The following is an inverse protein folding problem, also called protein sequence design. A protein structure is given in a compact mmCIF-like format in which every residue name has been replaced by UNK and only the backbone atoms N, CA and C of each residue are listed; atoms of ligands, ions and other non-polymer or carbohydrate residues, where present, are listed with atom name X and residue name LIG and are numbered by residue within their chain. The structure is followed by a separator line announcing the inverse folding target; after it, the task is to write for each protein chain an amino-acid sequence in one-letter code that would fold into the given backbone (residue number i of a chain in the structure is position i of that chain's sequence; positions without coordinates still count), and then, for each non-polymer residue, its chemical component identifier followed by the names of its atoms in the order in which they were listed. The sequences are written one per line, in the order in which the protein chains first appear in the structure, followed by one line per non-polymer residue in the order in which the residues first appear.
data_IF_613733417124
#
_entry.id   IF_613733417124
#
_cell.length_a   1.000
_cell.length_b   1.000
_cell.length_c   1.000
_cell.angle_alpha   90.00
_cell.angle_beta   90.00
_cell.angle_gamma   90.00
#
_symmetry.space_group_name_H-M   'P 1'
#
loop_
_entity.id
_entity.type
_entity.pdbx_description
1 polymer ?
#
# COMPACT_ATOMS: atom_id res chain seq x y z
N UNK A 1 -29.48 43.66 -4.98
CA UNK A 1 -29.69 42.10 -5.03
C UNK A 1 -28.64 40.96 -5.03
N UNK A 2 -28.21 40.56 -3.96
CA UNK A 2 -27.16 39.59 -3.78
C UNK A 2 -27.39 38.55 -3.81
N UNK A 3 -27.29 37.72 -4.92
CA UNK A 3 -27.47 36.28 -5.35
C UNK A 3 -26.10 35.34 -3.89
N UNK A 4 -27.26 35.18 -2.69
CA UNK A 4 -26.62 33.95 -1.96
C UNK A 4 -26.14 32.75 -2.83
N UNK A 5 -24.40 32.62 -2.78
CA UNK A 5 -23.88 31.33 -3.18
C UNK A 5 -24.80 30.33 -2.25
N UNK A 6 -25.47 29.46 -2.85
CA UNK A 6 -26.06 28.33 -1.85
C UNK A 6 -24.77 27.45 -2.13
N UNK A 7 -24.42 27.04 -0.59
CA UNK A 7 -23.32 26.48 -0.37
C UNK A 7 -23.83 24.54 0.05
N UNK A 8 -24.05 24.24 -1.13
CA UNK A 8 -24.52 22.81 -1.42
C UNK A 8 -24.16 22.07 -0.87
N UNK A 9 -23.89 21.66 0.48
CA UNK A 9 -23.63 20.61 0.57
C UNK A 9 -23.85 20.42 2.55
N UNK A 10 -25.27 20.07 2.39
CA UNK A 10 -26.32 19.57 3.17
C UNK A 10 -25.27 19.15 4.73
N UNK A 11 -25.49 19.31 6.09
CA UNK A 11 -25.15 18.60 6.94
C UNK A 11 -25.35 17.07 7.09
N UNK A 12 -26.43 16.57 6.60
CA UNK A 12 -27.12 15.36 6.27
C UNK A 12 -26.52 14.43 5.09
N UNK A 13 -26.30 15.09 3.97
CA UNK A 13 -25.48 14.65 3.10
C UNK A 13 -23.78 14.17 3.88
N UNK A 14 -22.92 15.25 4.38
CA UNK A 14 -22.22 15.33 5.01
C UNK A 14 -22.08 13.98 5.82
N UNK A 15 -22.77 14.28 6.66
CA UNK A 15 -23.48 12.64 8.02
C UNK A 15 -23.68 11.64 6.79
N UNK A 16 -24.28 11.78 5.83
CA UNK A 16 -24.51 10.36 5.06
C UNK A 16 -22.94 9.82 4.44
N UNK A 17 -22.39 10.89 4.17
CA UNK A 17 -21.09 10.66 3.29
C UNK A 17 -19.68 9.92 4.84
N UNK A 18 -20.06 10.43 5.49
CA UNK A 18 -19.56 9.92 7.23
C UNK A 18 -20.12 8.44 7.25
N UNK A 19 -20.98 8.18 7.09
CA UNK A 19 -21.71 6.96 7.47
C UNK A 19 -21.45 6.18 6.19
N UNK A 20 -20.67 5.98 4.97
CA UNK A 20 -20.16 5.22 4.35
C UNK A 20 -19.33 3.80 4.71
N UNK A 21 -19.74 2.55 3.90
CA UNK A 21 -19.28 1.56 4.85
C UNK A 21 -17.65 1.73 4.76
N UNK A 22 -17.13 1.71 5.74
CA UNK A 22 -16.86 0.55 6.34
C UNK A 22 -15.63 1.08 7.67
N UNK A 23 -16.66 0.77 8.37
CA UNK A 23 -16.02 0.86 10.36
C UNK A 23 -15.59 -0.15 10.49
N UNK A 24 -14.00 -0.42 10.50
CA UNK A 24 -13.36 -1.46 11.33
C UNK A 24 -13.23 -1.52 12.76
N UNK A 25 -12.83 -2.71 13.31
CA UNK A 25 -12.67 -3.02 14.55
C UNK A 25 -11.02 -3.42 14.32
N UNK A 26 -9.89 -2.54 15.27
CA UNK A 26 -8.73 -3.28 15.47
C UNK A 26 -8.57 -3.28 16.89
N UNK A 27 -8.84 -4.37 17.91
CA UNK A 27 -9.29 -4.82 18.96
C UNK A 27 -10.50 -4.37 19.20
N UNK A 28 -10.55 -3.47 20.05
CA UNK A 28 -11.45 -2.67 20.93
C UNK A 28 -11.66 -1.26 20.19
N UNK A 29 -10.87 -0.81 19.58
CA UNK A 29 -10.89 0.30 18.82
C UNK A 29 -12.02 0.28 17.18
N UNK A 30 -12.81 0.82 17.28
CA UNK A 30 -13.58 1.24 15.76
C UNK A 30 -12.35 2.85 15.11
N UNK A 31 -12.13 2.00 13.68
CA UNK A 31 -11.21 2.85 12.85
C UNK A 31 -12.26 3.03 11.44
N UNK A 32 -12.32 4.01 10.47
CA UNK A 32 -12.89 3.88 9.17
C UNK A 32 -11.83 3.99 8.11
N UNK A 33 -12.32 3.25 7.29
CA UNK A 33 -11.72 3.46 5.92
C UNK A 33 -11.98 4.88 5.20
N UNK A 34 -10.77 5.55 4.93
CA UNK A 34 -10.54 6.90 4.75
C UNK A 34 -9.67 7.26 3.66
N UNK A 35 -9.42 9.02 2.70
CA UNK A 35 -8.90 8.90 1.57
C UNK A 35 -7.96 8.89 2.51
N UNK A 36 -6.36 8.38 1.82
CA UNK A 36 -4.68 8.75 2.03
C UNK A 36 -4.70 10.33 1.58
N UNK A 37 -4.59 11.20 2.38
CA UNK A 37 -3.70 12.54 1.90
C UNK A 37 -2.48 12.22 0.95
N UNK A 38 -1.98 12.96 0.02
CA UNK A 38 -0.68 13.24 -0.60
C UNK A 38 0.32 12.90 1.16
N UNK A 39 -0.16 14.11 2.21
CA UNK A 39 1.08 13.87 3.20
C UNK A 39 1.37 12.99 3.88
N UNK A 40 -0.01 11.85 4.19
CA UNK A 40 0.13 11.04 4.75
C UNK A 40 0.31 9.87 3.77
N UNK A 41 0.15 9.63 2.57
CA UNK A 41 0.80 8.60 1.58
C UNK A 41 2.28 8.78 1.56
N UNK A 42 3.10 10.71 1.59
CA UNK A 42 4.27 10.38 1.56
C UNK A 42 5.17 9.82 3.29
N UNK A 43 3.99 10.41 4.47
CA UNK A 43 4.68 9.54 5.73
C UNK A 43 4.40 7.96 5.56
N UNK A 44 3.84 7.66 5.00
CA UNK A 44 3.91 6.14 5.02
C UNK A 44 4.81 5.57 4.10
N UNK A 45 5.02 6.13 3.20
CA UNK A 45 6.54 5.82 2.60
C UNK A 45 7.80 6.06 3.17
N UNK A 46 7.95 7.03 4.04
CA UNK A 46 8.62 6.84 4.77
C UNK A 46 9.37 6.22 5.81
N UNK A 47 8.22 5.67 6.29
CA UNK A 47 8.05 4.66 7.65
C UNK A 47 8.50 3.24 7.05
N UNK A 48 7.39 3.09 5.65
CA UNK A 48 8.19 1.98 5.24
C UNK A 48 9.60 1.46 4.28
N UNK A 49 10.34 0.84 5.42
CA UNK A 49 11.79 0.79 4.78
C UNK A 49 11.82 -0.79 4.15
N UNK A 50 11.27 -1.74 4.61
CA UNK A 50 11.38 -2.85 3.97
C UNK A 50 10.10 -3.01 2.89
N UNK A 51 9.26 -2.99 2.90
CA UNK A 51 7.77 -3.51 2.03
C UNK A 51 8.14 -3.51 0.98
N UNK A 52 8.98 -2.71 0.06
CA UNK A 52 8.92 -2.58 -1.34
C UNK A 52 10.07 -3.85 -1.85
N UNK A 53 10.84 -4.12 -0.87
CA UNK A 53 11.68 -5.22 -1.39
C UNK A 53 11.30 -6.56 -0.73
N UNK A 54 10.32 -6.42 0.06
CA UNK A 54 9.38 -7.90 0.46
C UNK A 54 8.39 -8.08 -0.78
N UNK A 55 7.81 -7.37 -0.94
CA UNK A 55 7.17 -7.21 -2.38
C UNK A 55 7.57 -8.02 -3.44
N UNK A 56 9.10 -7.32 -3.46
CA UNK A 56 10.04 -7.56 -4.60
C UNK A 56 10.22 -9.59 -4.36
N UNK A 57 10.24 -9.88 -3.11
CA UNK A 57 10.96 -11.25 -2.73
C UNK A 57 9.70 -12.13 -3.38
N UNK A 58 8.68 -11.63 -2.84
CA UNK A 58 7.38 -12.39 -2.78
C UNK A 58 6.63 -12.76 -4.20
N UNK A 59 7.02 -11.44 -5.34
CA UNK A 59 6.74 -11.82 -6.80
C UNK A 59 7.89 -12.66 -7.65
N UNK A 60 8.79 -12.65 -7.06
CA UNK A 60 10.25 -13.54 -7.74
C UNK A 60 10.61 -14.90 -7.23
N UNK A 61 9.37 -15.28 -5.93
CA UNK A 61 9.17 -16.76 -5.13
C UNK A 61 8.49 -17.67 -6.33
N UNK A 62 9.22 -18.77 -6.64
CA UNK A 62 8.54 -20.59 -7.27
C UNK A 62 7.26 -20.40 -6.88
N UNK A 63 6.33 -20.85 -7.73
CA UNK A 63 4.99 -20.78 -7.37
C UNK A 63 4.83 -21.74 -6.13
N UNK A 64 5.64 -22.90 -5.91
CA UNK A 64 5.75 -24.11 -4.84
C UNK A 64 5.80 -23.61 -3.75
N UNK A 65 7.12 -22.22 -3.61
CA UNK A 65 6.63 -21.61 -2.30
C UNK A 65 6.23 -20.19 -2.13
N UNK A 66 5.77 -19.92 -3.24
CA UNK A 66 5.31 -18.79 -2.53
C UNK A 66 4.39 -18.14 -1.70
N UNK A 67 3.62 -19.34 -0.98
CA UNK A 67 2.96 -19.10 0.27
C UNK A 67 3.88 -18.71 1.19
N UNK A 68 5.16 -19.69 1.48
CA UNK A 68 6.22 -19.41 2.47
C UNK A 68 6.94 -18.21 2.43
N UNK A 69 7.35 -17.61 1.51
CA UNK A 69 7.66 -16.36 0.82
C UNK A 69 7.02 -15.14 1.29
N UNK A 70 5.35 -15.70 0.91
CA UNK A 70 4.40 -14.58 1.56
C UNK A 70 3.99 -14.17 3.01
N UNK A 71 4.41 -15.80 3.89
CA UNK A 71 4.88 -15.72 5.48
C UNK A 71 5.65 -15.06 5.88
N UNK A 72 6.83 -15.08 5.29
CA UNK A 72 8.15 -14.69 5.48
C UNK A 72 8.45 -13.19 5.37
N UNK A 73 7.70 -12.62 3.97
CA UNK A 73 7.14 -11.20 3.94
C UNK A 73 6.45 -10.71 5.03
N UNK A 74 5.20 -11.15 5.45
CA UNK A 74 4.41 -10.54 6.15
C UNK A 74 5.08 -10.55 8.01
N UNK A 75 5.86 -11.65 8.00
CA UNK A 75 6.79 -11.70 9.40
C UNK A 75 7.70 -10.80 9.53
N UNK A 76 8.39 -9.99 8.48
CA UNK A 76 9.40 -9.05 8.16
C UNK A 76 9.34 -8.17 8.12
N UNK A 77 7.66 -7.87 7.76
CA UNK A 77 6.64 -6.70 7.51
C UNK A 77 5.55 -6.40 8.60
N UNK A 78 5.93 -7.21 9.94
CA UNK A 78 4.90 -6.80 10.60
C UNK A 78 5.15 -5.53 11.71
N UNK A 79 6.27 -5.02 11.95
CA UNK A 79 6.65 -3.95 12.12
C UNK A 79 6.08 -2.54 11.38
N UNK A 80 6.83 -2.55 9.89
CA UNK A 80 6.09 -2.05 9.16
C UNK A 80 4.70 -1.34 9.33
N UNK A 81 3.62 -2.51 9.12
CA UNK A 81 2.43 -2.71 8.84
C UNK A 81 1.57 -2.26 10.58
N UNK A 82 2.41 -2.34 11.14
CA UNK A 82 1.37 -1.97 12.47
C UNK A 82 1.86 -0.57 12.07
N UNK A 83 3.22 -0.21 11.66
CA UNK A 83 3.50 1.36 11.66
C UNK A 83 2.64 1.77 10.89
N UNK A 84 2.64 1.81 9.59
CA UNK A 84 1.61 2.09 8.88
C UNK A 84 0.32 2.51 9.35
N UNK A 85 -0.12 1.10 9.90
CA UNK A 85 -1.56 1.21 10.92
C UNK A 85 -1.84 2.32 11.91
N UNK A 86 -0.73 2.45 12.38
CA UNK A 86 -0.60 3.46 13.63
C UNK A 86 -0.69 4.93 12.88
N UNK A 87 0.35 5.24 11.81
CA UNK A 87 0.21 6.49 10.92
C UNK A 87 -1.15 7.01 10.71
N UNK A 88 -2.08 5.81 10.30
CA UNK A 88 -2.91 6.33 9.20
C UNK A 88 -4.41 6.24 10.38
N UNK A 89 -4.73 5.31 11.50
CA UNK A 89 -5.58 5.58 12.47
C UNK A 89 -5.27 6.15 13.44
N UNK A 90 -4.23 6.81 13.88
CA UNK A 90 -4.10 7.40 15.00
C UNK A 90 -4.18 6.55 16.41
N UNK A 91 -3.71 4.81 16.16
CA UNK A 91 -3.71 4.96 17.37
C UNK A 91 -2.35 3.74 17.49
N UNK A 92 -2.34 3.87 19.10
CA UNK A 92 -0.57 3.95 19.63
C UNK A 92 -0.14 2.44 18.86
N UNK A 93 1.01 2.36 18.50
CA UNK A 93 1.53 1.38 18.17
C UNK A 93 1.62 -0.06 19.00
N UNK A 94 2.38 -0.07 20.55
CA UNK A 94 2.15 -0.85 21.77
C UNK A 94 0.98 -1.64 21.77
N UNK A 95 -0.47 -0.23 21.49
CA UNK A 95 -1.61 -0.92 21.37
C UNK A 95 -1.87 -2.01 20.52
N UNK A 96 -1.64 -1.66 19.44
CA UNK A 96 -1.46 -2.18 18.29
C UNK A 96 -0.49 -3.79 18.21
N UNK A 97 0.39 -4.13 18.58
CA UNK A 97 1.11 -4.92 18.85
C UNK A 97 0.74 -6.39 20.23
N UNK A 98 -0.11 -5.22 20.99
CA UNK A 98 -0.78 -6.05 22.06
C UNK A 98 -2.05 -6.55 22.03
N UNK A 99 -3.12 -5.75 21.32
CA UNK A 99 -4.18 -5.82 21.46
C UNK A 99 -4.96 -6.13 20.09
N UNK A 100 -4.65 -6.07 19.32
CA UNK A 100 -4.63 -6.19 17.76
C UNK A 100 -4.34 -7.21 16.87
N UNK A 101 -5.06 -8.51 16.02
CA UNK A 101 -4.65 -9.35 15.52
C UNK A 101 -3.89 -8.90 14.53
N UNK A 102 -2.98 -9.93 13.48
CA UNK A 102 -2.36 -9.42 12.37
C UNK A 102 -3.06 -9.38 10.94
N UNK A 103 -4.20 -10.14 11.40
CA UNK A 103 -5.20 -10.21 10.20
C UNK A 103 -6.03 -8.89 10.46
N UNK A 104 -6.12 -8.41 11.36
CA UNK A 104 -7.47 -7.07 11.32
C UNK A 104 -6.43 -6.11 11.08
N UNK A 105 -5.37 -6.28 11.14
CA UNK A 105 -4.31 -5.12 10.63
C UNK A 105 -4.50 -5.08 9.09
N UNK A 106 -3.55 -6.36 8.24
CA UNK A 106 -3.52 -6.92 7.24
C UNK A 106 -4.90 -6.31 6.74
N UNK A 107 -6.41 -7.00 7.25
CA UNK A 107 -7.78 -6.33 6.95
C UNK A 107 -7.95 -4.62 6.44
N UNK A 108 -7.52 -3.97 7.46
CA UNK A 108 -7.48 -2.53 7.49
C UNK A 108 -6.78 -2.29 5.85
N UNK A 109 -5.39 -2.39 6.06
CA UNK A 109 -4.42 -2.05 5.28
C UNK A 109 -4.92 -2.19 3.84
N UNK A 110 -5.59 -3.80 3.37
CA UNK A 110 -6.33 -3.72 2.06
C UNK A 110 -7.51 -3.08 1.95
N UNK A 111 -8.44 -2.86 2.89
CA UNK A 111 -9.60 -1.98 2.15
C UNK A 111 -9.15 -0.51 2.32
N UNK A 112 -7.96 0.32 2.93
CA UNK A 112 -7.18 0.97 2.38
C UNK A 112 -6.69 1.13 1.11
N UNK A 113 -6.57 0.61 0.82
CA UNK A 113 -5.98 0.13 -0.61
C UNK A 113 -6.74 -0.09 -1.57
N UNK A 114 -7.81 -0.51 -1.44
CA UNK A 114 -9.39 -0.80 -2.60
C UNK A 114 -9.72 0.89 -2.49
N UNK A 115 -10.37 1.37 -1.23
CA UNK A 115 -10.91 2.94 -0.85
C UNK A 115 -10.16 3.48 -2.00
N UNK A 116 -9.10 3.46 -1.87
CA UNK A 116 -7.89 4.92 -2.78
C UNK A 116 -7.20 4.25 -3.60
N UNK A 117 -7.70 3.13 -4.11
CA UNK A 117 -7.70 2.90 -5.50
C UNK A 117 -5.87 3.17 -6.19
N UNK A 118 -5.71 2.45 -4.97
CA UNK A 118 -3.76 2.42 -5.29
C UNK A 118 -3.05 1.63 -6.24
N UNK A 119 -3.79 0.70 -6.96
CA UNK A 119 -3.51 -0.03 -7.93
C UNK A 119 -3.44 0.80 -9.00
N UNK A 120 -4.44 1.49 -9.17
CA UNK A 120 -4.34 2.12 -10.52
C UNK A 120 -3.43 3.50 -10.14
N UNK A 121 -3.22 3.88 -9.57
CA UNK A 121 -2.69 5.11 -9.15
C UNK A 121 -1.57 4.65 -9.46
N UNK A 122 -0.39 3.35 -9.19
CA UNK A 122 0.82 2.70 -9.31
C UNK A 122 0.87 2.67 -10.81
N UNK A 123 -0.22 2.20 -12.02
CA UNK A 123 -0.05 1.83 -12.97
C UNK A 123 -0.20 3.05 -13.80
N UNK A 124 -0.74 4.04 -13.32
CA UNK A 124 -0.91 5.34 -14.17
C UNK A 124 0.36 5.96 -14.09
N UNK A 125 1.24 5.84 -12.54
CA UNK A 125 2.66 6.43 -12.23
C UNK A 125 3.49 5.89 -13.36
N UNK A 126 3.06 4.18 -13.45
CA UNK A 126 4.15 3.48 -14.36
C UNK A 126 3.81 4.09 -15.54
N UNK A 127 3.09 4.03 -16.29
CA UNK A 127 2.73 4.23 -17.96
C UNK A 127 3.09 6.45 -17.56
N UNK A 128 3.53 6.81 -17.43
CA UNK A 128 4.21 7.78 -17.51
C UNK A 128 5.68 7.60 -17.51
N UNK A 129 6.53 6.58 -16.80
CA UNK A 129 7.89 6.04 -16.94
C UNK A 129 8.07 5.82 -18.68
N UNK A 130 9.45 6.23 -19.21
CA UNK A 130 9.77 6.15 -20.30
C UNK A 130 10.09 4.41 -20.80
N UNK A 131 9.17 3.94 -21.17
CA UNK A 131 9.14 2.08 -21.88
C UNK A 131 10.56 2.19 -21.90
N UNK A 132 11.25 1.08 -21.52
CA UNK A 132 12.79 0.81 -21.32
C UNK A 132 12.79 -0.17 -23.02
N UNK A 133 13.53 0.56 -23.56
CA UNK A 133 13.70 -0.18 -24.63
C UNK A 133 14.81 -1.12 -24.70
N UNK A 134 14.14 -2.44 -25.13
CA UNK A 134 15.16 -3.59 -25.09
C UNK A 134 16.33 -3.44 -26.12
N UNK A 135 17.18 -2.79 -25.40
CA UNK A 135 18.60 -2.97 -26.33
C UNK A 135 18.59 -4.49 -26.55
N UNK A 136 18.17 -5.08 -27.77
CA UNK A 136 18.83 -6.24 -28.31
C UNK A 136 20.24 -5.73 -28.80
N UNK A 137 21.11 -5.67 -27.81
CA UNK A 137 22.92 -5.91 -28.21
C UNK A 137 22.57 -7.61 -28.84
N UNK A 138 23.29 -7.60 -29.93
CA UNK A 138 23.52 -8.74 -30.54
C UNK A 138 24.95 -9.72 -30.53
N UNK A 139 24.54 -10.80 -29.87
CA UNK A 139 25.53 -11.59 -29.96
C UNK A 139 26.63 -11.76 -31.20
N UNK A 140 27.58 -10.54 -30.96
CA UNK A 140 28.83 -11.12 -31.83
C UNK A 140 29.82 -11.91 -31.27
N UNK A 141 30.03 -13.26 -31.83
CA UNK A 141 30.73 -14.25 -31.46
C UNK A 141 31.93 -14.33 -31.67
N UNK A 142 32.99 -13.96 -30.66
CA UNK A 142 34.64 -14.01 -30.87
C UNK A 142 34.74 -15.59 -30.85
N UNK A 143 34.96 -15.99 -32.08
CA UNK A 143 36.05 -17.12 -32.33
C UNK A 143 37.01 -16.96 -31.94
N UNK A 144 37.53 -18.40 -31.35
CA UNK A 144 38.73 -18.52 -31.05
C UNK A 144 39.80 -18.18 -31.60
N UNK A 145 40.65 -17.74 -30.60
CA UNK A 145 42.07 -17.66 -31.22
C UNK A 145 43.26 -18.65 -29.83
N UNK A 146 43.11 -19.91 -29.96
CA UNK A 146 43.95 -20.48 -28.72
C UNK A 146 45.37 -20.85 -29.95
N UNK A 147 46.79 -20.20 -29.96
CA UNK A 147 47.64 -20.91 -29.73
C UNK A 147 48.26 -22.04 -29.27
N UNK A 148 48.27 -23.00 -29.75
CA UNK A 148 49.59 -23.97 -29.65
C UNK A 148 50.04 -24.43 -30.83
#
# INVERSE_FOLDING_TARGET
MLTKIANIFTKKEAEKAMLAPDTLTLGSKKVRIRKVTPKEFKEMIAVTGNVPNLVIQVMSAPEDQYAMYALAAVENATDDFVTITSALTGIDEDYLHGEVGMSEVIEYLVQMVKYNDLERMVKNVISLLPKAKKTTEATETIEETTEI
#
